data_IF_299579182374
#
_entry.id   IF_299579182374
#
_cell.length_a   1.000
_cell.length_b   1.000
_cell.length_c   1.000
_cell.angle_alpha   90.00
_cell.angle_beta   90.00
_cell.angle_gamma   90.00
#
_symmetry.space_group_name_H-M   'P 1'
#
loop_
_entity.id
_entity.type
_entity.pdbx_description
1 polymer ?
#
# COMPACT_ATOMS: atom_id res chain seq x y z
N UNK A 1 4.67 -8.84 2.10
CA UNK A 1 5.86 -7.36 2.50
C UNK A 1 4.97 -6.25 2.52
N UNK A 2 5.74 -5.15 3.83
CA UNK A 2 4.72 -3.75 3.92
C UNK A 2 5.22 -3.23 5.02
N UNK A 3 5.18 -1.80 5.50
CA UNK A 3 5.64 -1.09 5.81
C UNK A 3 4.84 -0.64 6.95
N UNK A 4 5.33 -0.07 8.06
CA UNK A 4 4.69 0.18 9.67
C UNK A 4 5.32 1.52 9.72
N UNK A 5 4.30 2.60 9.68
CA UNK A 5 4.95 3.93 9.74
C UNK A 5 3.54 4.70 10.01
N UNK A 6 3.31 5.76 11.10
CA UNK A 6 2.71 6.51 11.33
C UNK A 6 2.29 8.18 9.99
N UNK A 7 1.20 7.81 8.92
CA UNK A 7 1.15 8.54 8.21
C UNK A 7 -0.10 9.38 8.53
N UNK A 8 -0.44 10.83 8.12
CA UNK A 8 -1.80 11.40 8.01
C UNK A 8 -1.72 11.39 6.53
N UNK A 9 -2.94 10.90 5.97
CA UNK A 9 -3.54 11.34 4.33
C UNK A 9 -4.18 12.54 4.39
N UNK A 10 -3.97 12.98 2.94
CA UNK A 10 -4.75 14.12 2.81
C UNK A 10 -6.12 14.17 2.74
N UNK A 11 -7.00 13.35 3.29
CA UNK A 11 -8.34 13.61 3.70
C UNK A 11 -7.81 13.32 5.77
N UNK A 12 -7.17 13.78 6.11
CA UNK A 12 -6.96 13.98 7.45
C UNK A 12 -6.81 12.29 8.41
N UNK A 13 -7.09 11.62 7.59
CA UNK A 13 -6.97 9.83 8.23
C UNK A 13 -5.53 9.78 8.75
N UNK A 14 -5.28 9.37 9.90
CA UNK A 14 -4.30 8.22 10.26
C UNK A 14 -3.53 6.84 10.25
N UNK A 15 -3.14 6.55 9.07
CA UNK A 15 -3.06 5.66 9.02
C UNK A 15 -1.61 4.49 9.50
N UNK A 16 -1.33 3.54 9.41
CA UNK A 16 -0.24 2.90 9.89
C UNK A 16 -0.07 2.12 9.30
N UNK A 17 -0.36 1.25 8.34
CA UNK A 17 0.41 -0.18 7.83
C UNK A 17 0.22 0.36 6.64
N UNK A 18 1.12 0.43 5.95
CA UNK A 18 1.25 0.29 3.90
C UNK A 18 1.64 -0.66 3.01
N UNK A 19 1.14 -0.73 2.43
CA UNK A 19 1.70 -1.95 1.32
C UNK A 19 1.61 -1.67 0.13
N UNK A 20 2.58 -1.71 -0.99
CA UNK A 20 2.78 -1.65 -2.13
C UNK A 20 1.35 -2.98 -3.01
N UNK A 21 0.72 -2.46 -3.60
CA UNK A 21 -0.62 -3.09 -4.12
C UNK A 21 -0.43 -3.27 -5.99
N UNK A 22 0.60 -2.67 -6.40
CA UNK A 22 1.12 -2.41 -7.55
C UNK A 22 2.08 -1.58 -8.21
N UNK A 23 2.76 -2.33 -9.12
CA UNK A 23 4.11 -1.83 -9.42
C UNK A 23 3.99 -1.87 -11.28
N UNK A 24 4.09 -0.53 -12.09
CA UNK A 24 3.76 -0.57 -12.82
C UNK A 24 5.15 0.42 -13.80
N UNK A 25 5.48 -0.62 -14.71
CA UNK A 25 6.61 -0.11 -15.67
C UNK A 25 5.60 0.80 -16.84
N UNK A 26 5.86 1.92 -17.12
CA UNK A 26 5.50 2.50 -18.40
C UNK A 26 7.09 2.90 -19.10
N UNK A 27 7.24 2.37 -19.90
CA UNK A 27 7.85 1.82 -21.06
C UNK A 27 8.57 3.55 -21.36
N UNK A 28 9.77 3.55 -20.97
CA UNK A 28 11.04 4.96 -21.19
C UNK A 28 10.14 6.12 -20.76
N UNK A 29 9.43 6.18 -20.32
CA UNK A 29 8.27 7.21 -19.04
C UNK A 29 8.92 7.60 -18.18
N UNK A 30 8.10 6.22 -16.95
CA UNK A 30 8.71 6.22 -15.78
C UNK A 30 7.95 5.07 -14.98
N UNK A 31 8.22 4.71 -13.89
CA UNK A 31 8.15 3.73 -13.20
C UNK A 31 7.01 4.22 -12.30
N UNK A 32 5.17 3.55 -12.11
CA UNK A 32 4.19 3.99 -10.96
C UNK A 32 4.15 3.03 -10.08
N UNK A 33 3.55 3.18 -8.57
CA UNK A 33 3.50 2.29 -7.48
C UNK A 33 2.39 2.58 -6.88
N UNK A 34 1.28 1.76 -6.88
CA UNK A 34 0.39 2.40 -5.52
C UNK A 34 0.33 1.68 -4.38
N UNK A 35 0.18 2.54 -3.92
CA UNK A 35 0.40 2.43 -2.25
C UNK A 35 -1.07 2.59 -1.50
N UNK A 36 -1.66 1.31 -0.87
CA UNK A 36 -3.14 1.18 0.13
C UNK A 36 -2.10 1.49 0.94
N UNK A 37 -2.86 2.24 2.05
CA UNK A 37 -2.90 2.51 3.51
C UNK A 37 -3.81 2.13 3.86
N UNK A 38 -3.95 1.57 5.16
CA UNK A 38 -4.74 0.90 6.43
C UNK A 38 -4.34 1.38 7.97
N UNK A 39 -6.07 1.88 8.60
CA UNK A 39 -5.81 2.23 9.87
C UNK A 39 -4.81 1.34 10.61
N UNK A 40 -4.63 -0.10 10.86
CA UNK A 40 -3.80 -0.93 11.24
C UNK A 40 -3.59 -2.15 10.53
N UNK A 41 -2.60 -3.11 10.52
CA UNK A 41 -2.49 -4.57 10.43
C UNK A 41 -3.86 -4.85 10.44
N UNK A 42 -4.27 -5.34 11.02
CA UNK A 42 -6.00 -5.56 11.19
C UNK A 42 -6.80 -5.39 9.86
N UNK A 43 -6.51 -4.32 9.32
CA UNK A 43 -7.05 -3.91 8.10
C UNK A 43 -6.60 -4.75 7.09
N UNK A 44 -5.36 -5.28 6.93
CA UNK A 44 -5.09 -5.72 5.96
C UNK A 44 -5.37 -6.82 6.46
N UNK A 45 -5.00 -7.84 7.16
CA UNK A 45 -5.89 -8.86 7.77
C UNK A 45 -7.27 -9.49 7.07
N UNK A 46 -8.59 -8.51 7.43
CA UNK A 46 -9.54 -8.50 6.94
C UNK A 46 -9.66 -8.34 5.17
N UNK A 47 -8.95 -7.85 4.81
CA UNK A 47 -8.94 -7.78 2.95
C UNK A 47 -8.47 -9.30 2.69
N UNK A 48 -7.39 -9.68 3.29
CA UNK A 48 -6.87 -10.96 3.10
C UNK A 48 -7.91 -11.94 3.18
N UNK A 49 -8.45 -12.26 4.16
CA UNK A 49 -9.55 -13.30 4.68
C UNK A 49 -10.53 -12.83 3.48
N UNK A 50 -11.14 -11.80 2.99
CA UNK A 50 -11.84 -11.58 2.16
C UNK A 50 -11.83 -11.96 0.78
N UNK A 51 -10.24 -11.99 0.13
CA UNK A 51 -9.93 -12.71 -0.91
C UNK A 51 -9.77 -13.82 -0.87
N UNK A 52 -9.49 -14.96 0.22
CA UNK A 52 -9.63 -16.14 0.33
C UNK A 52 -10.91 -16.86 0.42
N UNK A 53 -12.16 -15.80 0.79
CA UNK A 53 -13.18 -16.07 0.63
C UNK A 53 -13.93 -17.04 2.02
N UNK A 54 -12.69 -16.45 2.93
CA UNK A 54 -13.52 -16.58 4.49
C UNK A 54 -14.65 -16.00 5.28
N UNK A 55 -15.02 -15.15 4.56
CA UNK A 55 -15.82 -14.30 5.13
C UNK A 55 -17.45 -14.38 3.35
N UNK A 56 -18.41 -14.42 4.35
CA UNK A 56 -20.00 -14.44 3.23
C UNK A 56 -20.23 -13.02 3.27
N UNK A 57 -20.42 -13.11 1.59
CA UNK A 57 -20.44 -11.18 0.76
C UNK A 57 -21.57 -10.40 1.64
N UNK A 58 -22.47 -11.48 2.19
CA UNK A 58 -23.59 -10.46 3.24
C UNK A 58 -23.38 -9.80 4.11
N UNK A 59 -22.01 -10.66 4.42
CA UNK A 59 -21.68 -9.55 5.73
C UNK A 59 -21.00 -8.73 6.12
N UNK A 60 -20.21 -8.45 4.38
CA UNK A 60 -18.81 -8.18 3.93
C UNK A 60 -19.55 -6.94 3.39
N UNK A 61 -20.12 -6.58 2.87
CA UNK A 61 -20.55 -6.01 1.79
C UNK A 61 -19.95 -3.73 2.37
N UNK A 62 -19.51 -4.44 3.75
CA UNK A 62 -18.97 -2.74 3.80
C UNK A 62 -17.63 -2.98 4.29
N UNK A 63 -16.96 -4.24 4.25
CA UNK A 63 -15.43 -4.36 4.35
C UNK A 63 -14.72 -4.66 3.02
N UNK A 64 -15.27 -4.21 1.88
CA UNK A 64 -14.95 -4.65 0.09
C UNK A 64 -13.69 -4.45 0.36
N UNK A 65 -12.99 -2.74 0.80
CA UNK A 65 -11.70 -1.86 0.92
C UNK A 65 -11.63 -1.48 2.00
N UNK A 66 -10.86 -2.41 2.84
CA UNK A 66 -10.23 -2.26 4.00
C UNK A 66 -9.22 -1.27 4.07
N UNK A 67 -8.25 -0.97 2.77
CA UNK A 67 -7.87 -0.10 2.67
C UNK A 67 -8.46 1.25 2.65
N UNK A 68 -7.95 2.28 3.47
CA UNK A 68 -8.82 3.96 4.10
C UNK A 68 -7.92 5.08 2.97
N UNK A 69 -6.87 4.61 2.37
CA UNK A 69 -6.17 5.58 1.39
C UNK A 69 -5.54 4.63 0.54
N UNK A 70 -5.64 5.08 -1.34
CA UNK A 70 -4.75 5.15 -2.10
C UNK A 70 -4.08 5.79 -2.89
N UNK A 71 -2.53 5.59 -3.18
CA UNK A 71 -2.12 6.76 -3.67
C UNK A 71 -1.20 6.02 -5.03
N UNK A 72 -1.09 6.86 -5.96
CA UNK A 72 -0.14 6.34 -6.61
C UNK A 72 1.05 7.67 -6.74
N UNK A 73 2.23 7.07 -6.82
CA UNK A 73 3.66 7.55 -6.86
C UNK A 73 4.97 7.04 -7.67
N UNK A 74 4.82 8.19 -8.56
CA UNK A 74 5.77 8.29 -9.95
C UNK A 74 7.43 8.52 -9.47
N UNK A 75 8.05 7.29 -9.90
CA UNK A 75 9.35 7.25 -9.83
C UNK A 75 9.96 6.98 -11.35
N UNK A 76 11.35 7.26 -11.02
CA UNK A 76 12.13 7.21 -12.54
C UNK A 76 12.03 6.10 -13.10
N UNK A 77 12.11 6.06 -14.33
CA UNK A 77 11.85 5.01 -15.21
C UNK A 77 12.96 3.83 -14.90
N UNK A 78 12.90 2.68 -14.43
CA UNK A 78 13.22 1.48 -14.77
C UNK A 78 13.01 0.36 -14.55
N UNK A 79 13.69 -0.07 -15.88
CA UNK A 79 12.65 -1.50 -16.58
C UNK A 79 12.96 -2.55 -15.58
N UNK A 80 13.75 -2.40 -14.81
CA UNK A 80 14.24 -3.74 -13.85
C UNK A 80 13.53 -3.50 -12.53
N UNK A 81 12.83 -2.61 -12.51
CA UNK A 81 11.68 -2.30 -10.81
C UNK A 81 11.25 -3.54 -10.50
N UNK A 82 12.24 -4.01 -9.27
CA UNK A 82 11.37 -5.39 -8.46
C UNK A 82 10.62 -4.88 -6.99
N UNK A 83 9.76 -5.63 -7.09
CA UNK A 83 8.72 -5.10 -5.36
C UNK A 83 9.55 -4.76 -4.50
N UNK A 84 10.76 -5.35 -4.24
CA UNK A 84 11.56 -5.20 -3.32
C UNK A 84 12.52 -3.75 -2.85
N UNK A 85 12.61 -3.40 -4.21
CA UNK A 85 13.31 -1.95 -4.83
C UNK A 85 12.08 -0.82 -4.36
N UNK A 86 11.12 -1.29 -5.27
CA UNK A 86 9.96 -0.13 -4.97
C UNK A 86 9.83 0.00 -3.71
N UNK A 87 9.47 -0.99 -2.94
CA UNK A 87 9.88 -0.69 -1.08
C UNK A 87 10.91 0.21 -0.59
N UNK A 88 11.83 -0.08 -1.46
CA UNK A 88 13.24 0.44 -0.86
C UNK A 88 12.95 2.23 -1.19
N UNK A 89 12.72 2.38 -2.31
CA UNK A 89 12.18 3.52 -3.04
C UNK A 89 11.22 4.53 -1.83
N UNK A 90 10.30 3.53 -1.26
CA UNK A 90 9.12 3.91 -0.94
C UNK A 90 9.51 4.72 0.92
N UNK A 91 10.42 3.48 1.41
CA UNK A 91 10.89 3.89 2.31
C UNK A 91 12.02 5.32 2.59
N UNK A 92 12.62 5.75 2.23
CA UNK A 92 13.16 6.90 1.14
C UNK A 92 12.85 8.30 1.32
N UNK A 93 11.09 8.28 1.04
CA UNK A 93 10.43 9.28 1.11
C UNK A 93 10.42 9.93 2.56
N UNK A 94 10.36 11.03 2.45
CA UNK A 94 10.22 11.55 3.98
C UNK A 94 8.88 11.69 4.36
N UNK A 95 8.05 11.02 4.00
CA UNK A 95 6.66 10.31 4.75
C UNK A 95 6.49 9.00 5.52
N UNK A 96 7.42 8.48 5.11
CA UNK A 96 7.97 7.01 5.23
C UNK A 96 9.22 7.01 5.88
N UNK A 97 10.11 7.60 6.39
CA UNK A 97 10.97 7.93 7.02
C UNK A 97 11.15 7.15 8.47
N UNK A 98 12.25 6.16 8.33
CA UNK A 98 11.49 5.66 9.91
C UNK A 98 10.71 4.34 9.59
N UNK A 99 10.24 4.37 8.76
CA UNK A 99 9.13 2.74 8.23
C UNK A 99 10.03 1.65 8.39
N UNK A 100 9.47 0.80 9.56
CA UNK A 100 9.76 -0.63 9.43
C UNK A 100 9.29 -1.75 8.52
N UNK A 101 9.99 -2.34 8.37
CA UNK A 101 9.14 -3.63 7.64
C UNK A 101 8.56 -4.45 8.55
N UNK A 102 7.39 -5.17 7.87
CA UNK A 102 6.31 -5.74 9.33
C UNK A 102 5.92 -7.00 7.61
#
# INVERSE_FOLDING_TARGET
MAIKKQVTADNGIVTEYHRIALVRIEVNQQNTILVHSYLSEAGRQIEKDYAAGLYNNTELGLVKFPYVDAKYIHLPYDENMTVKAAYEYLKNLPQFEGAIDV
#
